data_IF_389235009273
#
_entry.id   IF_389235009273
#
_cell.length_a   1.000
_cell.length_b   1.000
_cell.length_c   1.000
_cell.angle_alpha   90.00
_cell.angle_beta   90.00
_cell.angle_gamma   90.00
#
_symmetry.space_group_name_H-M   'P 1'
#
loop_
_entity.id
_entity.type
_entity.pdbx_description
1 polymer ?
#
# COMPACT_ATOMS: atom_id res chain seq x y z
N UNK A 1 -26.83 1.15 -7.61
CA UNK A 1 -25.83 1.64 -7.58
C UNK A 1 -24.48 0.92 -6.57
N UNK A 2 -23.64 0.27 -7.63
CA UNK A 2 -22.29 -0.32 -7.09
C UNK A 2 -21.55 0.85 -5.93
N UNK A 3 -21.85 0.06 -5.04
CA UNK A 3 -20.45 0.24 -4.00
C UNK A 3 -19.54 -0.16 -4.72
N UNK A 4 -18.64 1.16 -5.23
CA UNK A 4 -17.64 0.76 -5.58
C UNK A 4 -16.49 0.98 -4.97
N UNK A 5 -15.86 -0.46 -3.76
CA UNK A 5 -15.12 -0.69 -2.80
C UNK A 5 -13.83 -0.31 -3.79
N UNK A 6 -13.22 0.94 -3.51
CA UNK A 6 -12.09 0.69 -4.07
C UNK A 6 -10.72 -0.06 -3.26
N UNK A 7 -10.58 -1.19 -3.41
CA UNK A 7 -9.53 -1.73 -2.64
C UNK A 7 -8.41 -1.58 -3.44
N UNK A 8 -7.21 -0.48 -2.10
CA UNK A 8 -6.21 0.10 -2.26
C UNK A 8 -5.19 -0.84 -2.36
N UNK A 9 -4.43 -0.88 -3.80
CA UNK A 9 -3.70 -2.09 -3.70
C UNK A 9 -1.74 -1.22 -3.77
N UNK A 10 -1.28 -1.50 -2.23
CA UNK A 10 -0.12 -0.97 -1.91
C UNK A 10 0.62 -1.58 -2.01
N UNK A 11 1.90 -1.34 -2.68
CA UNK A 11 3.36 -2.03 -3.08
C UNK A 11 4.51 -2.16 -2.48
N UNK A 12 4.55 -2.61 -1.69
CA UNK A 12 6.01 -2.67 -1.13
C UNK A 12 7.71 -2.64 -2.25
N UNK A 13 8.19 -2.11 -2.17
CA UNK A 13 9.00 -1.42 -3.00
C UNK A 13 10.59 -1.78 -2.40
N UNK A 14 11.69 -2.10 -2.94
CA UNK A 14 12.98 -2.00 -2.58
C UNK A 14 13.84 -0.64 -3.93
N UNK A 15 14.46 0.13 -4.01
CA UNK A 15 15.26 0.96 -5.06
C UNK A 15 16.06 0.90 -4.69
N UNK A 16 17.17 1.31 -5.68
CA UNK A 16 18.98 1.07 -6.33
C UNK A 16 18.53 2.63 -7.05
N UNK A 17 18.77 3.74 -6.71
CA UNK A 17 18.63 4.87 -7.45
C UNK A 17 20.41 5.02 -8.16
N UNK A 18 20.19 5.05 -9.91
CA UNK A 18 21.22 5.41 -10.10
C UNK A 18 22.36 7.02 -9.65
N UNK A 19 23.13 6.89 -9.63
CA UNK A 19 24.56 8.06 -9.78
C UNK A 19 23.99 8.87 -10.98
N UNK A 20 24.37 10.26 -10.76
CA UNK A 20 24.29 11.35 -11.90
C UNK A 20 24.85 11.16 -12.84
N UNK A 21 26.25 10.20 -12.92
CA UNK A 21 26.93 9.62 -14.19
C UNK A 21 26.13 8.36 -15.02
N UNK A 22 25.41 7.67 -13.93
CA UNK A 22 24.91 6.22 -14.83
C UNK A 22 23.33 7.25 -15.47
N UNK A 23 23.05 8.33 -15.25
CA UNK A 23 22.16 8.83 -16.00
C UNK A 23 20.71 9.31 -14.83
N UNK A 24 21.54 9.18 -13.76
CA UNK A 24 20.60 9.53 -12.37
C UNK A 24 19.72 10.42 -11.36
N UNK A 25 19.69 11.00 -11.35
CA UNK A 25 18.96 12.32 -10.33
C UNK A 25 20.42 13.07 -10.43
N UNK A 26 20.41 14.56 -10.49
CA UNK A 26 21.61 15.29 -10.45
C UNK A 26 20.84 16.27 -8.94
N UNK A 27 19.80 16.22 -8.37
CA UNK A 27 19.27 16.64 -6.96
C UNK A 27 18.64 15.47 -6.88
N UNK A 28 18.99 15.70 -5.28
CA UNK A 28 18.46 14.70 -4.50
C UNK A 28 16.73 14.50 -4.61
N UNK A 29 16.00 13.99 -3.87
CA UNK A 29 14.58 13.97 -3.56
C UNK A 29 14.39 14.78 -2.04
N UNK A 30 13.54 15.80 -2.68
CA UNK A 30 13.71 16.59 -1.27
C UNK A 30 12.21 16.24 -0.48
N UNK A 31 11.23 15.57 -1.03
CA UNK A 31 9.90 15.75 -0.33
C UNK A 31 9.74 14.04 -0.23
N UNK A 32 8.90 13.97 0.61
CA UNK A 32 8.23 11.95 1.00
C UNK A 32 8.18 11.07 0.09
N UNK A 33 7.20 12.42 -0.51
CA UNK A 33 6.26 11.57 -2.00
C UNK A 33 6.58 12.08 -3.27
N UNK A 34 7.27 11.04 -4.30
CA UNK A 34 7.77 11.05 -5.54
C UNK A 34 6.96 10.49 -6.89
N UNK A 35 6.26 11.42 -7.82
CA UNK A 35 5.72 10.83 -8.42
C UNK A 35 6.57 11.02 -9.54
N UNK A 36 6.56 9.65 -10.72
CA UNK A 36 7.33 8.99 -11.52
C UNK A 36 6.72 8.49 -12.87
N UNK A 37 7.61 7.98 -13.99
CA UNK A 37 6.76 6.50 -14.31
C UNK A 37 6.80 5.65 -14.24
N UNK A 38 7.30 4.41 -14.66
CA UNK A 38 8.27 3.16 -14.49
C UNK A 38 7.35 2.39 -15.60
N UNK A 39 8.23 0.95 -16.00
CA UNK A 39 8.30 0.03 -16.68
C UNK A 39 8.47 -1.20 -16.14
N UNK A 40 8.06 -2.58 -15.98
CA UNK A 40 9.00 -3.93 -15.27
C UNK A 40 9.92 -4.23 -16.77
N UNK A 41 10.91 -4.82 -16.10
CA UNK A 41 12.31 -5.40 -17.07
C UNK A 41 11.96 -6.43 -17.81
N UNK A 42 11.17 -7.08 -17.26
CA UNK A 42 10.35 -8.75 -18.00
C UNK A 42 8.96 -8.29 -19.09
N UNK A 43 9.03 -8.50 -19.73
CA UNK A 43 7.88 -8.27 -20.64
C UNK A 43 8.07 -7.06 -21.85
N UNK A 44 6.62 -6.47 -21.83
CA UNK A 44 6.72 -5.34 -22.93
C UNK A 44 7.20 -4.16 -22.01
N UNK A 45 7.43 -2.97 -22.87
CA UNK A 45 7.95 -1.73 -21.84
C UNK A 45 6.85 -1.58 -22.10
N UNK A 46 5.89 -1.43 -21.44
CA UNK A 46 4.66 -0.60 -21.12
C UNK A 46 5.03 0.14 -19.91
N UNK A 47 4.76 1.52 -20.27
CA UNK A 47 4.48 2.45 -18.97
C UNK A 47 3.67 2.97 -18.05
N UNK A 48 3.81 3.23 -17.13
CA UNK A 48 2.61 3.04 -16.29
C UNK A 48 3.13 4.26 -14.89
N UNK A 49 1.97 5.21 -14.44
CA UNK A 49 2.61 6.10 -13.31
C UNK A 49 2.50 5.74 -12.37
N UNK A 50 3.51 5.86 -10.98
CA UNK A 50 3.85 5.93 -9.76
C UNK A 50 4.12 6.72 -9.08
N UNK A 51 3.59 6.53 -7.92
CA UNK A 51 3.73 7.36 -7.03
C UNK A 51 4.50 6.67 -5.53
N UNK A 52 6.03 7.23 -5.25
CA UNK A 52 6.81 6.56 -4.14
C UNK A 52 6.79 7.39 -3.03
N UNK A 53 6.02 6.54 -1.80
CA UNK A 53 5.76 6.90 -0.87
C UNK A 53 6.99 6.45 0.20
N UNK A 54 8.41 7.25 0.40
CA UNK A 54 9.08 7.06 1.33
C UNK A 54 8.65 7.15 2.82
N UNK A 55 9.70 6.82 3.77
CA UNK A 55 9.47 7.06 4.77
C UNK A 55 9.66 7.89 5.57
N UNK A 56 9.87 8.71 6.28
CA UNK A 56 9.57 10.43 6.25
C UNK A 56 9.95 10.84 7.79
N UNK A 57 10.13 11.94 8.29
CA UNK A 57 9.84 12.70 9.27
C UNK A 57 9.24 13.79 9.02
N UNK A 58 8.85 14.49 9.75
CA UNK A 58 8.35 15.92 10.16
C UNK A 58 9.72 17.14 10.14
N UNK A 59 10.29 17.98 8.85
CA UNK A 59 11.10 18.79 9.79
C UNK A 59 10.99 20.50 8.86
N UNK A 60 10.12 21.19 9.58
CA UNK A 60 9.95 22.64 9.49
C UNK A 60 8.97 22.35 8.18
N UNK A 61 7.70 21.40 8.78
CA UNK A 61 5.94 21.69 8.18
C UNK A 61 6.72 20.75 7.04
N UNK A 62 7.95 20.40 6.39
CA UNK A 62 7.94 19.61 5.63
C UNK A 62 8.13 18.22 5.54
N UNK A 63 7.80 17.39 4.93
CA UNK A 63 7.70 15.72 4.81
C UNK A 63 8.94 15.56 4.80
N UNK A 64 9.84 15.21 5.06
CA UNK A 64 11.58 14.94 4.19
C UNK A 64 11.89 13.08 4.63
N UNK A 65 12.20 12.37 3.60
CA UNK A 65 12.54 11.48 3.35
C UNK A 65 13.70 10.64 4.87
N UNK A 66 13.57 9.60 5.33
CA UNK A 66 14.52 8.98 6.28
C UNK A 66 15.35 8.77 5.49
N UNK A 67 14.90 7.71 4.23
CA UNK A 67 15.61 6.48 3.59
C UNK A 67 14.72 6.31 1.80
N UNK A 68 15.49 6.19 1.28
CA UNK A 68 15.35 6.06 -0.18
C UNK A 68 15.36 5.42 -0.83
N UNK A 69 15.69 3.81 -0.10
CA UNK A 69 16.05 2.46 -0.51
C UNK A 69 14.60 1.78 -0.34
N UNK A 70 13.73 2.18 0.27
CA UNK A 70 12.80 1.60 0.42
C UNK A 70 11.13 2.19 0.36
N UNK A 71 10.06 2.13 -0.21
CA UNK A 71 9.25 2.97 -0.13
C UNK A 71 7.84 2.13 -0.12
N UNK A 72 6.57 2.61 0.11
CA UNK A 72 5.24 1.83 -0.58
C UNK A 72 5.09 2.89 -1.97
N UNK A 73 4.53 1.70 -3.08
CA UNK A 73 4.68 2.31 -4.29
C UNK A 73 3.12 2.42 -4.47
N UNK A 74 2.01 3.52 -4.64
CA UNK A 74 1.08 3.45 -5.49
C UNK A 74 0.88 3.71 -7.07
N UNK A 75 0.27 2.44 -7.58
CA UNK A 75 -0.05 2.71 -9.02
C UNK A 75 -1.35 2.94 -9.28
N UNK A 76 -1.40 4.15 -10.36
CA UNK A 76 -2.06 5.19 -10.33
C UNK A 76 -3.38 4.31 -11.33
N UNK A 77 -3.25 3.36 -12.07
CA UNK A 77 -3.88 2.36 -12.83
C UNK A 77 -3.11 0.60 -13.15
N UNK A 78 -3.60 0.04 -11.73
CA UNK A 78 -3.20 -1.01 -11.68
C UNK A 78 -3.45 -2.48 -12.99
N UNK A 79 -4.57 -1.52 -13.20
CA UNK A 79 -5.32 -2.97 -14.35
C UNK A 79 -4.32 -2.59 -15.50
N UNK A 80 -3.52 -1.85 -16.15
CA UNK A 80 -3.11 -2.25 -17.20
C UNK A 80 -1.92 -2.72 -17.02
N UNK A 81 -1.08 -2.87 -15.59
CA UNK A 81 0.23 -4.08 -15.17
C UNK A 81 -0.51 -5.17 -14.56
N UNK A 82 -1.34 -5.76 -13.97
CA UNK A 82 -2.02 -6.52 -13.32
C UNK A 82 -1.14 -8.11 -13.56
N UNK A 83 -1.29 -8.38 -14.47
CA UNK A 83 -0.23 -9.22 -15.18
C UNK A 83 1.01 -9.59 -14.63
N UNK A 84 2.11 -8.26 -14.62
CA UNK A 84 3.02 -8.31 -14.32
C UNK A 84 3.34 -8.25 -12.82
N UNK A 85 2.18 -7.18 -11.89
CA UNK A 85 2.61 -7.49 -10.84
C UNK A 85 2.70 -8.53 -9.89
N UNK A 86 3.82 -9.18 -9.56
CA UNK A 86 4.25 -9.88 -8.94
C UNK A 86 4.98 -9.65 -7.41
N UNK A 87 5.31 -10.21 -6.35
CA UNK A 87 6.53 -9.95 -5.55
C UNK A 87 8.14 -10.54 -6.23
N UNK A 88 8.84 -9.79 -6.34
CA UNK A 88 9.92 -10.70 -6.53
C UNK A 88 10.42 -9.64 -7.85
N UNK A 89 8.88 -9.64 -8.73
CA UNK A 89 9.47 -8.28 -10.11
C UNK A 89 10.14 -7.48 -9.86
N UNK A 90 10.93 -7.30 -10.78
CA UNK A 90 12.00 -6.17 -11.30
C UNK A 90 11.54 -5.14 -12.18
N UNK A 91 11.62 -3.71 -11.68
CA UNK A 91 11.23 -2.34 -12.66
C UNK A 91 11.98 -1.48 -12.79
N UNK A 92 12.40 -0.62 -13.74
CA UNK A 92 12.98 0.83 -13.81
C UNK A 92 12.08 1.86 -13.47
N UNK A 93 12.48 2.76 -12.71
CA UNK A 93 11.64 3.82 -12.19
C UNK A 93 11.81 4.88 -13.63
N UNK A 94 11.53 5.64 -13.89
CA UNK A 94 12.31 6.97 -15.06
C UNK A 94 11.61 8.65 -14.95
N UNK A 95 12.21 9.31 -15.50
CA UNK A 95 12.19 10.48 -15.65
C UNK A 95 12.01 10.84 -16.88
N UNK A 96 10.71 10.92 -17.77
CA UNK A 96 10.77 11.30 -19.13
C UNK A 96 11.78 9.92 -19.69
N UNK A 97 12.26 10.05 -20.69
CA UNK A 97 13.11 8.93 -21.16
C UNK A 97 14.24 8.19 -20.71
N UNK A 98 14.28 8.65 -19.33
CA UNK A 98 15.76 8.45 -18.27
C UNK A 98 15.27 7.19 -17.33
N UNK A 99 15.92 6.49 -17.37
CA UNK A 99 16.18 5.52 -16.23
C UNK A 99 17.06 6.14 -14.96
N UNK A 100 16.03 6.20 -13.57
CA UNK A 100 16.77 7.28 -12.86
C UNK A 100 16.72 6.12 -11.56
N UNK A 101 15.75 4.76 -11.34
CA UNK A 101 16.33 3.71 -10.45
C UNK A 101 16.28 2.73 -11.05
N UNK A 102 16.29 1.34 -10.27
CA UNK A 102 15.85 -0.07 -10.71
C UNK A 102 15.27 -0.65 -9.46
N UNK A 103 14.16 -0.77 -9.22
CA UNK A 103 13.50 -1.09 -8.24
C UNK A 103 12.58 -2.73 -8.17
N UNK A 104 12.72 -3.27 -6.93
CA UNK A 104 12.25 -4.90 -6.93
C UNK A 104 10.96 -4.73 -6.19
N UNK A 105 9.64 -5.42 -5.78
CA UNK A 105 8.67 -5.47 -5.47
C UNK A 105 8.87 -6.50 -4.46
N UNK A 106 8.83 -6.22 -2.85
CA UNK A 106 9.29 -6.77 -1.72
C UNK A 106 8.10 -7.26 -1.35
N UNK A 107 6.45 -6.44 -1.44
CA UNK A 107 5.54 -6.94 -1.01
C UNK A 107 4.44 -6.20 -1.63
N UNK A 108 3.42 -7.52 -1.56
CA UNK A 108 1.85 -6.55 -1.96
C UNK A 108 0.96 -6.55 -0.69
N UNK A 109 0.46 -5.84 -0.75
CA UNK A 109 -0.95 -5.94 0.26
C UNK A 109 -1.77 -4.99 -0.14
N UNK A 110 -3.29 -5.76 0.24
CA UNK A 110 -4.45 -4.89 -0.39
C UNK A 110 -5.21 -4.43 0.17
N UNK A 111 -5.52 -3.25 0.82
CA UNK A 111 -6.20 -2.38 1.70
C UNK A 111 -7.73 -1.94 1.09
N UNK A 112 -8.89 -3.01 1.44
CA UNK A 112 -10.05 -2.81 1.91
C UNK A 112 -10.95 -2.05 2.63
N UNK A 113 -10.85 -0.21 1.95
CA UNK A 113 -11.03 0.81 2.54
C UNK A 113 -12.53 0.70 2.58
N UNK A 114 -13.08 0.27 3.88
CA UNK A 114 -14.53 0.52 4.50
C UNK A 114 -14.96 1.99 4.15
N UNK A 115 -16.10 2.00 3.09
CA UNK A 115 -16.55 3.22 3.21
C UNK A 115 -17.66 3.43 4.26
N UNK A 116 -17.40 4.14 5.40
CA UNK A 116 -18.27 4.37 6.17
C UNK A 116 -19.26 5.51 5.79
N UNK A 117 -20.08 5.28 5.20
CA UNK A 117 -20.99 5.89 4.84
C UNK A 117 -21.93 6.34 5.92
N UNK A 118 -21.76 7.04 6.62
CA UNK A 118 -22.34 7.51 7.69
C UNK A 118 -24.08 8.29 7.58
N UNK A 119 -24.26 6.95 6.97
CA UNK A 119 -26.05 7.72 7.20
C UNK A 119 -26.55 7.80 8.16
N UNK A 120 -26.91 9.32 7.96
CA UNK A 120 -27.22 10.35 9.14
C UNK A 120 -28.95 9.91 9.14
N UNK A 121 -29.59 8.63 9.25
CA UNK A 121 -30.52 8.61 9.42
C UNK A 121 -31.64 10.25 11.04
N UNK A 122 -31.98 11.03 10.60
CA UNK A 122 -32.61 11.19 10.86
C UNK A 122 -33.97 11.19 11.36
N UNK A 123 -33.85 10.13 12.46
CA UNK A 123 -35.42 9.92 12.99
C UNK A 123 -35.78 11.11 13.75
N UNK A 124 -37.16 11.71 13.50
CA UNK A 124 -38.23 12.17 14.34
C UNK A 124 -38.28 12.04 16.12
N UNK A 125 -38.28 12.08 16.60
CA UNK A 125 -38.90 12.33 17.98
C UNK A 125 -39.79 11.19 18.68
N UNK A 126 -39.12 10.81 20.06
CA UNK A 126 -40.26 10.89 20.82
C UNK A 126 -39.63 10.85 22.42
N UNK A 127 -40.37 11.97 22.85
CA UNK A 127 -40.11 11.62 24.33
C UNK A 127 -40.36 11.13 25.08
N UNK A 128 -39.77 10.54 25.91
CA UNK A 128 -39.67 9.70 26.82
C UNK A 128 -38.23 9.73 28.37
N UNK A 129 -38.87 10.35 29.74
CA UNK A 129 -37.96 10.65 30.93
C UNK A 129 -37.32 9.33 31.50
N UNK A 130 -35.82 10.18 31.57
CA UNK A 130 -34.80 9.40 32.74
C UNK A 130 -34.65 7.89 32.94
N UNK A 131 -33.23 7.48 33.00
CA UNK A 131 -32.75 7.01 34.46
C UNK A 131 -31.13 7.07 33.71
N UNK A 132 -30.44 7.23 34.26
CA UNK A 132 -28.92 7.70 34.75
C UNK A 132 -28.44 5.73 34.45
N UNK A 133 -27.48 5.26 33.36
CA UNK A 133 -26.97 4.64 33.37
C UNK A 133 -25.38 5.01 32.40
N UNK A 134 -24.01 5.15 32.99
CA UNK A 134 -22.60 5.10 33.03
C UNK A 134 -22.54 3.96 32.17
N UNK A 135 -22.84 4.31 30.66
CA UNK A 135 -22.06 2.54 29.83
C UNK A 135 -20.89 3.47 29.75
N UNK A 136 -19.60 2.29 30.57
CA UNK A 136 -18.44 2.22 30.13
C UNK A 136 -17.87 2.42 28.53
N UNK A 137 -16.78 3.21 28.81
CA UNK A 137 -16.58 2.86 27.16
C UNK A 137 -15.68 1.55 26.93
N UNK A 138 -16.08 0.68 26.03
CA UNK A 138 -15.24 -0.42 25.80
C UNK A 138 -14.55 -0.15 24.52
N UNK A 139 -12.88 0.06 24.75
CA UNK A 139 -12.07 0.32 23.24
C UNK A 139 -12.31 -0.90 22.58
N UNK A 140 -12.07 -0.65 20.96
CA UNK A 140 -12.10 -1.78 20.25
C UNK A 140 -10.80 -2.27 20.55
N UNK A 141 -10.77 -3.73 20.96
CA UNK A 141 -9.64 -4.41 20.56
C UNK A 141 -8.96 -4.74 19.32
N UNK A 142 -7.90 -4.38 19.66
CA UNK A 142 -7.09 -4.32 18.54
C UNK A 142 -6.91 -6.01 17.97
N UNK A 143 -7.07 -6.51 16.99
CA UNK A 143 -6.57 -8.05 16.93
C UNK A 143 -5.33 -7.57 15.70
N UNK A 144 -4.61 -8.28 15.96
CA UNK A 144 -3.24 -8.42 15.16
C UNK A 144 -2.93 -9.68 14.37
N UNK A 145 -3.26 -9.44 13.48
CA UNK A 145 -2.82 -11.03 12.40
C UNK A 145 -1.60 -11.09 11.92
N UNK A 146 -0.73 -12.04 12.89
CA UNK A 146 0.58 -12.42 12.26
C UNK A 146 0.69 -13.34 11.44
N UNK A 147 1.03 -12.80 10.04
CA UNK A 147 1.23 -13.96 9.12
C UNK A 147 2.57 -14.60 9.38
N UNK A 148 1.84 -16.31 9.61
CA UNK A 148 2.87 -17.56 10.35
C UNK A 148 3.38 -17.82 8.66
N UNK A 149 4.99 -17.28 8.20
CA UNK A 149 5.09 -17.58 6.91
C UNK A 149 5.11 -19.34 6.56
N UNK A 150 5.03 -19.56 5.83
CA UNK A 150 3.88 -21.28 4.95
C UNK A 150 5.60 -21.90 5.19
N UNK A 151 5.62 -22.96 5.71
CA UNK A 151 6.60 -24.25 5.93
C UNK A 151 6.01 -24.52 4.30
N UNK A 152 7.31 -24.37 3.62
CA UNK A 152 8.03 -25.56 2.19
C UNK A 152 7.83 -26.57 2.69
N UNK A 153 6.77 -27.52 2.65
CA UNK A 153 7.08 -29.14 2.33
C UNK A 153 6.98 -29.12 0.99
N UNK A 154 7.92 -29.93 -0.16
CA UNK A 154 7.40 -30.67 -1.55
C UNK A 154 6.23 -31.10 -1.93
N UNK A 155 5.45 -30.73 -3.07
CA UNK A 155 4.75 -31.48 -3.31
C UNK A 155 3.22 -31.56 -3.01
N UNK A 156 2.13 -31.04 -4.40
CA UNK A 156 1.15 -31.32 -3.96
C UNK A 156 0.44 -29.77 -3.59
N UNK A 157 -0.05 -28.73 -4.34
CA UNK A 157 -1.26 -28.28 -3.65
C UNK A 157 -2.50 -28.47 -3.68
N UNK A 158 -2.89 -28.50 -1.87
CA UNK A 158 -4.43 -28.60 -1.87
C UNK A 158 -4.69 -27.41 -0.92
N UNK A 159 -5.06 -26.46 -1.27
CA UNK A 159 -5.32 -25.94 -0.15
C UNK A 159 -6.47 -25.44 0.29
N UNK A 160 -6.55 -26.38 1.71
CA UNK A 160 -7.69 -26.60 2.65
C UNK A 160 -6.76 -25.57 3.70
N UNK A 161 -7.30 -24.26 4.30
CA UNK A 161 -7.28 -22.95 5.31
C UNK A 161 -8.15 -23.87 6.42
N UNK A 162 -7.63 -24.50 7.50
CA UNK A 162 -8.20 -24.77 8.93
C UNK A 162 -7.98 -23.49 9.72
N UNK A 163 -8.92 -22.92 10.11
CA UNK A 163 -8.88 -21.99 11.53
C UNK A 163 -9.18 -22.34 12.42
N UNK A 164 -8.45 -22.39 13.65
CA UNK A 164 -8.71 -22.91 14.79
C UNK A 164 -9.13 -21.32 15.46
N UNK A 165 -10.33 -21.45 16.25
CA UNK A 165 -10.40 -20.16 16.66
C UNK A 165 -10.70 -20.58 18.59
N UNK A 166 -9.27 -19.26 18.81
CA UNK A 166 -9.33 -19.37 20.19
C UNK A 166 -10.10 -18.83 21.14
N UNK A 167 -11.08 -18.62 21.96
CA UNK A 167 -11.19 -18.13 23.30
C UNK A 167 -10.25 -17.84 24.28
N UNK A 168 -10.52 -16.29 24.69
CA UNK A 168 -10.24 -15.69 25.57
C UNK A 168 -11.21 -15.37 26.51
#
# INVERSE_FOLDING_TARGET
MSNNMSNKLMVKVALMWRSAEEGGRKRPIATADYAATAYFVDGDRQLFSVVLHFPSTLQNEVKVPQLLDRADMDILVPEVIKGQLKQGASFYVTEGARVVAEGKISGLEINALRDHASVNTRSKKSRTRVQRKVAKKVAPKLVHYQVVSPVVKDGDFSSSLEYEEFHI
#
